data_IF_788297509341
#
_entry.id   IF_788297509341
#
_cell.length_a   1.000
_cell.length_b   1.000
_cell.length_c   1.000
_cell.angle_alpha   90.00
_cell.angle_beta   90.00
_cell.angle_gamma   90.00
#
_symmetry.space_group_name_H-M   'P 1'
#
loop_
_entity.id
_entity.type
_entity.pdbx_description
1 polymer ?
#
# COMPACT_ATOMS: atom_id res chain seq x y z
N UNK A 1 -15.94 -3.92 -16.29
CA UNK A 1 -15.94 -5.63 -16.51
C UNK A 1 -15.60 -5.98 -14.78
N UNK A 2 -16.04 -7.03 -14.16
CA UNK A 2 -15.75 -7.19 -13.14
C UNK A 2 -14.92 -9.09 -13.61
N UNK A 3 -13.69 -8.63 -13.19
CA UNK A 3 -13.18 -10.37 -12.83
C UNK A 3 -12.77 -11.17 -11.49
N UNK A 4 -13.70 -12.11 -11.86
CA UNK A 4 -14.14 -13.00 -10.56
C UNK A 4 -12.67 -13.88 -10.20
N UNK A 5 -12.24 -14.15 -8.83
CA UNK A 5 -11.19 -14.86 -8.43
C UNK A 5 -12.11 -16.66 -9.13
N UNK A 6 -11.25 -17.06 -9.66
CA UNK A 6 -11.03 -18.64 -9.51
C UNK A 6 -10.91 -19.44 -8.17
N UNK A 7 -11.75 -20.59 -8.30
CA UNK A 7 -11.44 -21.79 -7.42
C UNK A 7 -9.95 -22.16 -7.18
N UNK A 8 -9.58 -22.28 -8.35
CA UNK A 8 -8.01 -22.60 -8.68
C UNK A 8 -6.96 -21.48 -7.62
N UNK A 9 -7.16 -20.81 -8.13
CA UNK A 9 -7.26 -19.40 -7.31
C UNK A 9 -6.82 -19.21 -5.99
N UNK A 10 -7.78 -19.30 -5.29
CA UNK A 10 -8.11 -19.34 -4.29
C UNK A 10 -7.20 -20.64 -3.66
N UNK A 11 -7.58 -21.95 -4.24
CA UNK A 11 -6.60 -23.05 -3.87
C UNK A 11 -5.23 -22.74 -3.53
N UNK A 12 -4.31 -22.26 -4.61
CA UNK A 12 -3.02 -22.16 -5.06
C UNK A 12 -2.83 -20.84 -3.56
N UNK A 13 -3.76 -19.72 -3.42
CA UNK A 13 -3.11 -18.32 -2.13
C UNK A 13 -3.40 -19.89 -0.95
N UNK A 14 -3.99 -20.61 -1.08
CA UNK A 14 -3.87 -21.37 0.19
C UNK A 14 -2.79 -22.27 0.32
N UNK A 15 -1.99 -23.11 -0.74
CA UNK A 15 -1.04 -23.85 -0.83
C UNK A 15 0.00 -22.90 -0.41
N UNK A 16 0.10 -21.54 -1.25
CA UNK A 16 1.26 -20.50 -1.26
C UNK A 16 1.37 -20.45 0.21
N UNK A 17 0.23 -19.63 1.22
CA UNK A 17 0.08 -18.71 2.47
C UNK A 17 -0.12 -19.67 3.30
N UNK A 18 -0.59 -20.93 3.11
CA UNK A 18 -1.58 -21.81 4.05
C UNK A 18 -0.39 -22.29 5.51
N UNK A 19 0.38 -22.42 5.07
CA UNK A 19 1.12 -23.14 6.23
C UNK A 19 1.92 -24.56 5.79
N UNK A 20 2.56 -25.22 6.93
CA UNK A 20 2.64 -26.84 6.60
C UNK A 20 1.52 -27.44 6.86
N UNK A 21 0.57 -26.94 7.11
CA UNK A 21 -1.19 -27.63 6.50
C UNK A 21 -1.63 -27.73 5.73
N UNK A 22 -1.76 -26.86 4.74
CA UNK A 22 -1.81 -26.23 3.09
C UNK A 22 -2.85 -27.15 2.64
N UNK A 23 -3.80 -26.95 2.30
CA UNK A 23 -4.88 -27.68 1.54
C UNK A 23 -6.04 -28.18 1.56
N UNK A 24 -6.73 -28.57 0.51
CA UNK A 24 -8.17 -28.00 0.45
C UNK A 24 -8.66 -29.92 1.34
N UNK A 25 -9.79 -29.08 2.38
CA UNK A 25 -10.37 -30.18 2.87
C UNK A 25 -11.76 -30.63 2.70
N UNK A 26 -12.23 -28.81 1.94
CA UNK A 26 -13.72 -29.18 1.45
C UNK A 26 -13.67 -28.50 0.17
N UNK A 27 -14.05 -28.66 -0.73
CA UNK A 27 -13.82 -28.11 -1.98
C UNK A 27 -14.98 -27.82 -2.57
N UNK A 28 -16.10 -28.79 -2.24
CA UNK A 28 -17.76 -28.14 -2.46
C UNK A 28 -17.80 -27.02 -1.80
N UNK A 29 -17.35 -26.90 0.03
CA UNK A 29 -17.70 -25.47 0.74
C UNK A 29 -16.54 -24.32 -0.50
N UNK A 30 -15.54 -24.79 -0.89
CA UNK A 30 -14.85 -23.43 -1.64
C UNK A 30 -15.80 -22.96 -2.62
N UNK A 31 -15.86 -24.09 -3.38
CA UNK A 31 -16.71 -23.30 -5.12
C UNK A 31 -18.21 -22.76 -4.77
N UNK A 32 -18.73 -22.91 -3.52
CA UNK A 32 -19.88 -22.40 -2.82
C UNK A 32 -19.85 -21.13 -2.38
N UNK A 33 -18.57 -20.95 -1.45
CA UNK A 33 -17.92 -19.54 -1.13
C UNK A 33 -17.81 -18.57 -2.69
N UNK A 34 -16.86 -19.24 -3.03
CA UNK A 34 -16.76 -18.65 -4.52
C UNK A 34 -17.62 -18.21 -5.37
N UNK A 35 -18.96 -19.27 -5.81
CA UNK A 35 -20.30 -18.87 -6.65
C UNK A 35 -20.70 -18.01 -5.48
N UNK A 36 -21.00 -17.90 -4.08
CA UNK A 36 -21.61 -16.85 -3.61
C UNK A 36 -21.38 -15.01 -3.48
N UNK A 37 -19.96 -14.98 -3.93
CA UNK A 37 -19.58 -13.65 -4.24
C UNK A 37 -19.65 -13.68 -5.77
N UNK A 38 -19.47 -14.57 -6.36
CA UNK A 38 -19.60 -13.51 -7.57
C UNK A 38 -21.31 -14.02 -8.67
N UNK A 39 -21.95 -14.80 -8.37
CA UNK A 39 -23.33 -15.32 -9.36
C UNK A 39 -24.72 -15.00 -8.21
N UNK A 40 -25.28 -14.29 -9.17
CA UNK A 40 -26.62 -13.86 -8.75
C UNK A 40 -27.69 -14.88 -8.81
N UNK A 41 -29.19 -14.48 -8.74
CA UNK A 41 -30.11 -15.32 -8.69
C UNK A 41 -31.31 -14.56 -9.71
N UNK A 42 -31.96 -14.83 -10.43
CA UNK A 42 -32.96 -14.20 -10.66
C UNK A 42 -32.70 -12.36 -11.44
N UNK A 43 -31.00 -13.01 -11.65
CA UNK A 43 -30.80 -11.32 -12.23
C UNK A 43 -30.10 -10.45 -11.60
N UNK A 44 -30.61 -11.00 -10.22
CA UNK A 44 -30.34 -9.87 -9.30
C UNK A 44 -28.78 -9.97 -9.06
N UNK A 45 -27.80 -9.45 -9.00
CA UNK A 45 -26.28 -9.22 -8.26
C UNK A 45 -26.70 -8.89 -6.69
N UNK A 46 -26.46 -9.81 -5.64
CA UNK A 46 -26.30 -10.33 -4.42
C UNK A 46 -25.11 -9.09 -4.25
N UNK A 47 -23.81 -8.98 -4.33
CA UNK A 47 -23.23 -8.12 -3.89
C UNK A 47 -22.57 -7.14 -5.12
N UNK A 48 -23.23 -6.29 -5.39
CA UNK A 48 -22.83 -4.76 -6.67
C UNK A 48 -22.06 -4.63 -7.06
N UNK A 49 -21.24 -4.15 -5.45
CA UNK A 49 -20.02 -3.56 -5.89
C UNK A 49 -19.14 -4.47 -5.89
N UNK A 50 -17.24 -4.52 -6.61
CA UNK A 50 -16.17 -5.32 -5.94
C UNK A 50 -16.31 -5.41 -4.69
N UNK A 51 -16.77 -4.31 -3.43
CA UNK A 51 -16.39 -4.26 -2.02
C UNK A 51 -17.13 -5.15 -1.65
N UNK A 52 -18.30 -5.26 -2.22
CA UNK A 52 -19.13 -6.58 -1.70
C UNK A 52 -18.78 -7.84 -2.04
N UNK A 53 -18.24 -7.98 -3.08
CA UNK A 53 -17.93 -9.39 -3.53
C UNK A 53 -16.44 -9.56 -2.96
N UNK A 54 -15.84 -8.83 -2.70
CA UNK A 54 -14.14 -8.71 -2.15
C UNK A 54 -15.13 -9.55 -0.36
N UNK A 55 -16.22 -8.36 0.01
CA UNK A 55 -16.35 -8.82 1.83
C UNK A 55 -17.10 -10.32 1.53
N UNK A 56 -17.75 -10.98 0.32
CA UNK A 56 -18.71 -11.80 0.46
C UNK A 56 -17.63 -13.21 0.24
N UNK A 57 -16.66 -12.63 -0.80
CA UNK A 57 -15.70 -13.97 -0.37
C UNK A 57 -14.90 -14.27 0.83
N UNK A 58 -14.28 -13.26 1.22
CA UNK A 58 -13.45 -13.24 2.86
C UNK A 58 -14.92 -13.75 3.42
N UNK A 59 -15.60 -12.72 3.82
CA UNK A 59 -16.29 -14.04 5.09
C UNK A 59 -16.93 -15.85 4.82
N UNK A 60 -17.31 -16.00 3.82
CA UNK A 60 -17.40 -17.52 3.17
C UNK A 60 -16.42 -18.11 3.56
N UNK A 61 -15.03 -17.83 3.19
CA UNK A 61 -13.84 -18.55 3.59
C UNK A 61 -13.40 -18.44 4.86
N UNK A 62 -13.36 -17.29 5.71
CA UNK A 62 -12.90 -16.90 7.10
C UNK A 62 -14.00 -17.72 8.16
N UNK A 63 -15.26 -17.73 8.05
CA UNK A 63 -16.31 -18.33 9.02
C UNK A 63 -16.40 -19.76 8.81
N UNK A 64 -15.80 -20.37 7.75
CA UNK A 64 -15.32 -21.74 7.50
C UNK A 64 -14.50 -22.53 7.39
N UNK A 65 -14.50 -23.91 7.68
CA UNK A 65 -13.10 -24.56 7.64
C UNK A 65 -13.17 -25.21 6.16
N UNK A 66 -13.17 -24.74 5.00
CA UNK A 66 -12.35 -25.62 3.84
C UNK A 66 -11.16 -25.83 3.68
N UNK A 67 -10.52 -25.48 4.56
CA UNK A 67 -9.15 -25.90 3.99
C UNK A 67 -8.42 -26.36 5.75
N UNK A 68 -7.83 -27.45 4.94
CA UNK A 68 -6.50 -28.10 6.60
C UNK A 68 -6.33 -26.92 7.73
N UNK A 69 -5.34 -26.29 6.87
CA UNK A 69 -4.94 -24.89 7.58
C UNK A 69 -4.90 -23.22 6.59
N UNK A 70 -4.95 -22.52 7.33
CA UNK A 70 -4.77 -21.40 7.03
C UNK A 70 -5.61 -20.34 6.28
N UNK A 71 -7.10 -21.29 6.46
CA UNK A 71 -8.52 -20.49 6.09
C UNK A 71 -8.84 -18.86 6.68
N UNK A 72 -8.16 -18.47 7.45
CA UNK A 72 -8.51 -16.85 7.47
C UNK A 72 -7.63 -15.98 7.17
N UNK A 73 -6.15 -16.67 6.63
CA UNK A 73 -4.94 -15.94 5.67
C UNK A 73 -5.61 -16.16 4.44
N UNK A 74 -6.35 -17.32 4.05
CA UNK A 74 -6.60 -17.41 2.96
C UNK A 74 -7.58 -16.53 2.13
N UNK A 75 -8.74 -16.70 3.22
CA UNK A 75 -10.04 -15.75 2.99
C UNK A 75 -9.54 -14.05 2.91
N UNK A 76 -8.55 -13.76 3.97
CA UNK A 76 -8.11 -12.02 3.39
C UNK A 76 -7.28 -11.70 2.11
N UNK A 77 -6.53 -12.76 1.79
CA UNK A 77 -5.82 -13.04 0.99
C UNK A 77 -6.25 -13.24 -0.74
N UNK A 78 -7.56 -13.73 -0.57
CA UNK A 78 -8.65 -14.01 -1.75
C UNK A 78 -8.96 -13.05 -1.56
N UNK A 79 -9.81 -11.90 -0.91
CA UNK A 79 -10.31 -10.81 -0.97
C UNK A 79 -9.34 -10.03 -1.59
N UNK A 80 -8.11 -9.97 -1.50
CA UNK A 80 -6.99 -8.89 -1.68
C UNK A 80 -6.75 -8.90 -3.28
N UNK A 81 -6.20 -9.99 -3.51
CA UNK A 81 -6.63 -10.36 -4.65
C UNK A 81 -7.38 -9.83 -5.44
N UNK A 82 -8.85 -10.32 -5.37
CA UNK A 82 -9.94 -10.53 -6.11
C UNK A 82 -9.67 -8.51 -6.11
N UNK A 83 -9.61 -7.83 -5.08
CA UNK A 83 -9.96 -6.42 -5.55
C UNK A 83 -8.35 -6.41 -6.49
N UNK A 84 -7.38 -6.41 -6.53
CA UNK A 84 -6.08 -6.05 -6.97
C UNK A 84 -6.66 -6.27 -8.60
N UNK A 85 -7.22 -7.60 -8.91
CA UNK A 85 -7.50 -7.87 -10.34
C UNK A 85 -8.69 -6.79 -10.68
N UNK A 86 -9.34 -6.04 -10.11
CA UNK A 86 -10.30 -5.52 -10.31
C UNK A 86 -10.05 -3.86 -10.07
N UNK A 87 -8.70 -3.55 -10.12
CA UNK A 87 -8.04 -2.09 -10.17
C UNK A 87 -8.43 -2.11 -9.13
N UNK A 88 -8.64 -2.30 -8.03
CA UNK A 88 -8.73 -1.95 -6.53
C UNK A 88 -7.50 -2.38 -5.42
N UNK A 89 -6.58 -1.56 -5.67
CA UNK A 89 -5.25 -1.27 -4.62
C UNK A 89 -5.83 -1.25 -3.06
N UNK A 90 -5.65 -2.03 -2.02
CA UNK A 90 -5.35 -1.44 -0.74
C UNK A 90 -4.68 -0.96 -0.39
N UNK A 91 -4.78 0.04 0.09
CA UNK A 91 -3.80 1.22 1.41
C UNK A 91 -2.58 0.45 2.04
N UNK A 92 -1.98 0.59 2.27
CA UNK A 92 -1.08 -0.25 3.80
C UNK A 92 -2.23 -0.62 4.97
N UNK A 93 -2.22 -1.41 5.18
CA UNK A 93 -3.12 -2.34 6.27
C UNK A 93 -1.88 -2.35 7.29
N UNK A 94 -1.77 -2.23 8.27
CA UNK A 94 -1.15 -3.05 9.06
C UNK A 94 -1.04 -4.22 10.06
N UNK A 95 0.04 -5.50 9.68
CA UNK A 95 -0.44 -6.54 9.98
C UNK A 95 -1.30 -6.81 11.17
N UNK A 96 -1.22 -6.24 12.57
CA UNK A 96 -2.24 -6.40 13.64
C UNK A 96 -3.78 -6.46 12.97
N UNK A 97 -3.69 -5.29 12.42
CA UNK A 97 -5.15 -4.62 12.05
C UNK A 97 -5.68 -5.51 11.33
N UNK A 98 -4.83 -6.08 10.10
CA UNK A 98 -5.69 -7.04 9.26
C UNK A 98 -6.20 -8.17 10.05
N UNK A 99 -5.10 -9.09 10.90
CA UNK A 99 -4.90 -9.93 11.52
C UNK A 99 -6.58 -9.81 12.82
N UNK A 100 -6.77 -8.86 13.56
CA UNK A 100 -7.33 -8.48 14.36
C UNK A 100 -8.93 -8.27 13.44
N UNK A 101 -9.03 -7.49 12.27
CA UNK A 101 -10.35 -7.55 11.61
C UNK A 101 -10.62 -8.76 10.88
N UNK A 102 -9.68 -10.00 10.57
CA UNK A 102 -9.89 -10.55 9.81
C UNK A 102 -10.55 -11.96 11.12
N UNK A 103 -9.88 -11.97 12.28
CA UNK A 103 -10.52 -12.85 13.45
C UNK A 103 -11.72 -12.30 13.46
N UNK A 104 -12.07 -10.98 14.01
CA UNK A 104 -13.15 -10.48 14.28
C UNK A 104 -14.27 -10.90 12.77
N UNK A 105 -13.97 -11.21 11.72
CA UNK A 105 -15.07 -11.97 10.46
C UNK A 105 -15.05 -13.61 10.84
N UNK A 106 -14.06 -14.27 11.16
CA UNK A 106 -14.03 -15.65 11.53
C UNK A 106 -15.11 -15.68 12.63
N UNK A 107 -15.05 -15.44 13.48
CA UNK A 107 -15.70 -15.17 14.66
C UNK A 107 -17.60 -14.55 14.40
N UNK A 108 -17.58 -14.14 13.27
CA UNK A 108 -18.76 -13.67 12.98
C UNK A 108 -19.56 -12.62 13.53
N UNK A 109 -18.43 -11.94 14.30
CA UNK A 109 -19.19 -10.64 15.00
C UNK A 109 -18.84 -9.29 14.03
N UNK A 110 -18.08 -9.16 12.69
CA UNK A 110 -18.31 -8.70 11.49
C UNK A 110 -19.57 -8.93 10.53
N UNK A 111 -20.72 -8.24 10.18
CA UNK A 111 -21.42 -8.13 9.20
C UNK A 111 -20.47 -8.25 7.77
N UNK A 112 -21.03 -8.93 7.06
CA UNK A 112 -20.70 -8.53 5.29
C UNK A 112 -20.82 -6.92 5.08
N UNK A 113 -21.85 -6.59 5.16
CA UNK A 113 -21.82 -5.43 4.84
C UNK A 113 -20.49 -4.46 5.36
N UNK A 114 -20.08 -4.64 6.74
CA UNK A 114 -18.88 -3.97 7.64
C UNK A 114 -17.86 -4.15 6.97
N UNK A 115 -17.38 -5.55 6.32
CA UNK A 115 -16.31 -5.75 5.44
C UNK A 115 -16.24 -4.98 4.10
N UNK A 116 -17.06 -5.37 3.74
CA UNK A 116 -17.61 -4.28 2.39
C UNK A 116 -16.48 -2.45 2.73
N UNK A 117 -17.63 -2.01 3.66
CA UNK A 117 -16.95 -0.81 4.30
C UNK A 117 -15.96 -0.53 4.74
N UNK A 118 -14.75 -1.67 5.43
CA UNK A 118 -13.98 -1.81 5.68
C UNK A 118 -13.07 -1.64 4.50
N UNK A 119 -13.03 -2.75 3.43
CA UNK A 119 -12.66 -2.46 2.36
C UNK A 119 -12.35 -1.27 1.70
N UNK A 120 -13.30 -0.69 1.54
CA UNK A 120 -13.56 0.16 0.86
C UNK A 120 -13.11 1.96 1.74
N UNK A 121 -13.31 1.27 3.29
CA UNK A 121 -12.33 2.40 4.25
C UNK A 121 -10.78 2.68 3.80
N UNK A 122 -10.53 0.61 3.87
CA UNK A 122 -8.91 1.09 3.36
C UNK A 122 -8.35 0.72 1.93
N UNK A 123 -9.31 0.92 1.27
CA UNK A 123 -8.95 1.32 0.06
C UNK A 123 -9.26 3.04 -0.66
N UNK A 124 -9.95 3.56 0.31
CA UNK A 124 -10.41 5.03 0.43
C UNK A 124 -9.12 5.92 1.16
N UNK A 125 -8.93 4.94 2.44
CA UNK A 125 -7.66 4.75 3.23
C UNK A 125 -6.74 4.47 2.51
N UNK A 126 -6.78 4.79 0.92
CA UNK A 126 -5.20 4.62 0.39
C UNK A 126 -5.50 6.19 0.93
N UNK A 127 -4.23 5.46 1.43
CA UNK A 127 -3.33 7.12 2.56
C UNK A 127 -3.01 8.03 1.20
N UNK A 128 -3.56 9.47 1.44
CA UNK A 128 -2.04 9.72 0.22
C UNK A 128 -0.86 9.63 0.83
N UNK A 129 -0.24 8.61 0.77
CA UNK A 129 0.32 8.16 1.71
C UNK A 129 0.49 9.04 3.17
N UNK A 130 1.66 9.32 3.67
CA UNK A 130 1.68 10.31 4.87
C UNK A 130 1.37 11.50 4.49
N UNK A 131 0.98 11.80 3.53
CA UNK A 131 0.57 13.48 2.65
C UNK A 131 -0.77 14.17 3.21
N UNK A 132 -0.97 15.14 3.67
CA UNK A 132 -1.70 16.04 4.38
C UNK A 132 -2.33 16.99 2.93
N UNK A 133 -1.48 17.06 2.38
CA UNK A 133 -2.38 18.06 0.99
C UNK A 133 -2.43 17.50 0.24
N UNK A 134 -4.20 17.73 0.08
CA UNK A 134 -5.42 17.35 -1.53
C UNK A 134 -5.08 17.10 -2.48
N UNK A 135 -4.03 17.44 -2.82
CA UNK A 135 -3.61 17.43 -4.59
C UNK A 135 -2.88 16.28 -4.21
N UNK A 136 -2.16 15.55 -3.67
CA UNK A 136 -1.29 14.88 -3.31
C UNK A 136 -1.83 13.16 -3.41
N UNK A 137 -1.83 12.83 -4.58
CA UNK A 137 -2.81 11.41 -5.13
C UNK A 137 -2.34 10.09 -4.17
N UNK A 138 -1.10 10.07 -3.95
CA UNK A 138 -0.10 9.14 -3.19
C UNK A 138 0.78 9.64 -3.06
N UNK A 139 1.74 9.23 -1.87
CA UNK A 139 3.42 9.52 -1.80
C UNK A 139 3.98 8.72 -0.63
N UNK A 140 5.46 7.94 -1.46
CA UNK A 140 5.49 6.82 -0.68
C UNK A 140 7.23 6.81 -0.37
N UNK A 141 7.92 5.87 0.18
CA UNK A 141 9.03 5.59 0.27
C UNK A 141 9.30 4.24 -0.57
N UNK A 142 10.85 4.08 -1.23
CA UNK A 142 10.86 3.34 -2.32
C UNK A 142 12.14 2.43 -2.17
N UNK A 143 12.24 1.29 -2.25
CA UNK A 143 13.23 0.29 -1.37
C UNK A 143 14.69 0.64 -3.15
N UNK A 144 13.93 0.65 -3.99
CA UNK A 144 14.84 0.41 -5.00
C UNK A 144 14.04 0.72 -6.33
N UNK A 145 14.87 1.39 -7.22
CA UNK A 145 13.81 2.04 -8.50
C UNK A 145 15.09 1.68 -10.00
N UNK A 146 14.66 0.93 -10.56
CA UNK A 146 15.25 0.80 -12.08
C UNK A 146 14.61 1.41 -13.03
N UNK A 147 15.04 2.33 -13.97
CA UNK A 147 14.22 2.48 -15.05
C UNK A 147 14.77 2.11 -16.14
N UNK A 148 13.80 1.58 -16.65
CA UNK A 148 13.99 0.58 -18.35
C UNK A 148 12.91 1.06 -19.17
N UNK A 149 13.64 1.16 -20.14
CA UNK A 149 12.62 1.50 -21.45
C UNK A 149 12.19 2.81 -21.35
N UNK A 150 12.34 3.65 -20.52
CA UNK A 150 11.48 4.97 -20.23
C UNK A 150 10.50 4.67 -19.46
N UNK A 151 9.99 3.08 -18.66
CA UNK A 151 9.26 2.71 -17.45
C UNK A 151 10.08 2.87 -16.14
N UNK A 152 9.41 3.09 -15.15
CA UNK A 152 9.94 2.52 -13.84
C UNK A 152 9.46 0.80 -13.25
N UNK A 153 10.44 0.13 -13.43
CA UNK A 153 9.76 -1.48 -13.35
C UNK A 153 9.94 -2.21 -12.00
N UNK A 154 10.80 -1.52 -10.75
CA UNK A 154 10.89 -2.18 -9.81
C UNK A 154 10.32 -1.66 -8.27
N UNK A 155 9.65 -2.49 -7.54
CA UNK A 155 8.72 -1.60 -6.47
C UNK A 155 8.78 -1.99 -5.56
N UNK A 156 9.78 -2.81 -5.08
CA UNK A 156 10.19 -3.16 -3.50
C UNK A 156 10.18 -1.88 -2.50
N UNK A 157 9.00 -2.10 -1.43
CA UNK A 157 9.10 -1.29 0.10
C UNK A 157 8.02 -0.67 -0.17
N UNK A 158 6.71 -0.84 -0.41
CA UNK A 158 5.90 0.29 -0.44
C UNK A 158 5.42 0.19 0.96
N UNK A 159 5.26 1.90 1.75
CA UNK A 159 4.56 2.19 3.10
C UNK A 159 5.17 1.94 4.45
N UNK A 160 6.25 1.57 4.34
CA UNK A 160 7.04 1.36 5.69
C UNK A 160 8.49 0.98 5.11
N UNK A 161 9.38 1.82 5.08
CA UNK A 161 11.23 1.72 4.36
C UNK A 161 11.86 1.56 5.87
N UNK A 162 11.62 0.21 6.04
CA UNK A 162 12.59 -0.24 7.83
C UNK A 162 13.83 -0.69 6.59
N UNK A 163 15.31 0.12 6.76
CA UNK A 163 16.05 -0.12 6.89
C UNK A 163 17.20 -1.11 7.49
N UNK A 164 17.34 -2.56 7.25
CA UNK A 164 18.28 -3.40 8.34
C UNK A 164 19.57 -3.26 7.56
N UNK A 165 21.01 -2.93 8.65
CA UNK A 165 22.15 -2.99 8.98
C UNK A 165 22.53 -3.66 9.44
N UNK A 166 23.58 -4.98 8.75
CA UNK A 166 24.54 -5.72 9.56
C UNK A 166 25.71 -4.69 10.10
N UNK A 167 25.59 -5.04 11.34
CA UNK A 167 26.79 -3.47 12.00
C UNK A 167 28.19 -4.67 11.06
N UNK A 168 28.29 -5.86 11.11
CA UNK A 168 29.45 -7.00 10.74
C UNK A 168 29.89 -6.05 9.10
N UNK A 169 28.62 -5.66 8.49
CA UNK A 169 28.99 -5.67 6.84
C UNK A 169 29.43 -4.21 6.48
N UNK A 170 28.39 -3.33 7.57
CA UNK A 170 29.18 -1.68 7.27
C UNK A 170 28.97 -0.57 8.72
N UNK A 171 29.71 -0.08 8.55
CA UNK A 171 30.45 0.96 9.62
C UNK A 171 29.67 2.36 9.80
N UNK A 172 29.41 2.83 10.78
CA UNK A 172 28.96 4.36 10.94
C UNK A 172 29.86 5.49 10.30
N UNK A 173 29.08 6.52 9.92
CA UNK A 173 28.08 6.64 9.38
C UNK A 173 27.15 5.63 8.18
N UNK A 174 26.27 5.38 7.99
CA UNK A 174 25.20 4.55 7.02
C UNK A 174 24.92 5.75 5.76
N UNK A 175 25.46 5.59 4.96
CA UNK A 175 24.33 6.44 3.47
C UNK A 175 23.59 5.29 3.30
N UNK A 176 22.55 5.72 3.52
CA UNK A 176 21.33 4.93 3.02
C UNK A 176 20.09 6.23 1.97
N UNK A 177 20.29 5.95 0.79
CA UNK A 177 19.16 5.91 -0.13
C UNK A 177 18.05 6.15 0.31
N UNK A 178 17.06 7.06 0.07
CA UNK A 178 15.81 6.89 0.61
C UNK A 178 15.15 7.83 -0.66
N UNK A 179 14.61 6.57 -1.24
CA UNK A 179 13.65 6.97 -2.52
C UNK A 179 12.34 7.54 -2.19
N UNK A 180 11.44 8.81 -2.00
CA UNK A 180 10.14 9.20 -2.04
C UNK A 180 9.90 9.39 -3.86
N UNK A 181 8.59 8.40 -4.02
CA UNK A 181 7.19 8.32 -4.88
C UNK A 181 6.28 9.26 -5.10
N UNK A 182 5.58 9.96 -5.65
CA UNK A 182 4.22 10.30 -5.42
C UNK A 182 3.60 11.00 -6.85
N UNK A 183 2.23 11.23 -6.75
CA UNK A 183 1.86 12.08 -7.97
C UNK A 183 0.76 13.31 -7.40
N UNK A 184 0.73 13.90 -8.06
CA UNK A 184 -0.15 15.66 -7.37
C UNK A 184 -0.96 15.94 -8.50
N UNK A 185 -2.16 16.73 -8.05
CA UNK A 185 -3.21 16.71 -9.24
C UNK A 185 -3.26 18.19 -8.93
N UNK A 186 -2.86 19.52 -9.92
CA UNK A 186 -2.45 20.74 -9.80
C UNK A 186 -3.73 21.03 -10.17
N UNK A 187 -3.49 22.46 -9.43
CA UNK A 187 -5.13 23.73 -9.65
C UNK A 187 -4.53 24.46 -10.29
N UNK A 188 -5.75 25.50 -11.12
CA UNK A 188 -5.65 26.36 -11.57
C UNK A 188 -4.54 27.60 -11.59
N UNK A 189 -4.54 27.55 -10.00
CA UNK A 189 -3.27 28.50 -9.60
C UNK A 189 -1.95 27.99 -9.76
N UNK A 190 -2.23 26.93 -9.90
CA UNK A 190 -0.18 26.15 -9.64
C UNK A 190 0.06 26.16 -11.34
N UNK A 191 -1.04 26.88 -12.40
CA UNK A 191 -0.19 27.36 -13.75
C UNK A 191 0.84 28.22 -13.82
N UNK A 192 1.48 28.08 -14.74
CA UNK A 192 2.39 28.86 -15.47
C UNK A 192 3.71 29.40 -14.28
N UNK A 193 3.85 28.88 -13.56
CA UNK A 193 5.11 28.81 -12.40
C UNK A 193 5.51 27.06 -12.00
N UNK A 194 6.46 26.82 -11.89
CA UNK A 194 7.74 25.79 -11.69
C UNK A 194 7.70 25.23 -10.01
N UNK A 195 7.28 24.31 -9.49
CA UNK A 195 7.23 24.21 -7.88
C UNK A 195 8.51 23.74 -7.66
N UNK A 196 8.93 23.84 -6.27
CA UNK A 196 9.99 22.75 -5.77
C UNK A 196 9.55 21.99 -4.75
N UNK A 197 9.43 20.47 -4.85
CA UNK A 197 9.89 19.28 -3.84
C UNK A 197 10.69 19.12 -2.88
N UNK A 198 11.03 19.70 -1.67
CA UNK A 198 11.79 19.39 -0.94
C UNK A 198 11.80 17.93 0.04
N UNK A 199 12.67 17.70 0.31
CA UNK A 199 12.85 15.89 1.23
C UNK A 199 13.65 16.83 2.66
N UNK A 200 13.03 16.15 3.78
CA UNK A 200 14.52 16.34 4.61
C UNK A 200 13.92 15.01 6.13
N UNK A 201 14.98 14.60 5.80
CA UNK A 201 15.20 12.89 6.62
C UNK A 201 15.48 13.49 8.20
N UNK A 202 14.54 13.57 9.27
CA UNK A 202 14.89 14.42 10.37
C UNK A 202 13.86 13.01 11.33
N UNK A 203 14.40 13.10 12.73
CA UNK A 203 13.75 12.39 14.25
C UNK A 203 12.47 12.63 14.02
N UNK A 204 11.80 11.17 13.67
CA UNK A 204 10.06 11.16 14.36
C UNK A 204 9.73 12.46 15.22
N UNK A 205 10.65 11.89 16.55
CA UNK A 205 10.07 12.78 17.94
C UNK A 205 11.35 13.86 18.18
N UNK A 206 10.97 14.95 17.86
CA UNK A 206 11.74 16.15 17.73
C UNK A 206 12.91 16.23 19.08
N UNK A 207 14.24 16.07 19.17
CA UNK A 207 14.91 16.07 20.15
C UNK A 207 15.61 14.64 20.53
N UNK A 208 14.46 13.86 19.99
CA UNK A 208 14.93 12.29 20.86
C UNK A 208 16.53 11.91 19.95
N UNK A 209 16.95 12.12 19.00
CA UNK A 209 18.25 12.19 18.31
C UNK A 209 18.34 13.74 17.78
N UNK A 210 20.00 13.57 17.33
CA UNK A 210 20.21 15.03 16.32
C UNK A 210 20.04 13.90 14.78
N UNK A 211 19.35 15.41 13.64
CA UNK A 211 18.79 15.01 12.79
C UNK A 211 20.19 14.30 11.67
N UNK A 212 19.98 13.31 11.06
CA UNK A 212 20.99 12.79 10.05
C UNK A 212 21.85 13.90 9.47
N UNK A 213 23.26 13.67 9.08
CA UNK A 213 23.92 14.69 7.78
C UNK A 213 23.61 14.55 6.12
N UNK A 214 23.48 15.45 5.81
CA UNK A 214 22.88 15.48 4.30
C UNK A 214 21.60 14.61 3.91
N UNK A 215 20.76 15.07 4.93
CA UNK A 215 19.06 15.27 5.35
C UNK A 215 17.88 15.84 4.62
N UNK A 216 18.58 16.41 3.43
CA UNK A 216 17.97 17.17 2.12
C UNK A 216 18.10 17.59 1.07
N UNK A 217 17.49 17.89 0.40
CA UNK A 217 17.14 17.39 -1.18
C UNK A 217 16.10 18.30 -1.35
N UNK A 218 16.17 18.90 -2.64
CA UNK A 218 15.52 20.06 -3.43
C UNK A 218 15.43 19.67 -4.60
N UNK A 219 14.12 19.46 -5.43
CA UNK A 219 13.98 19.20 -6.84
C UNK A 219 12.74 20.19 -7.43
N UNK A 220 12.82 20.07 -8.58
CA UNK A 220 12.13 21.49 -9.61
C UNK A 220 10.84 20.33 -10.16
N UNK A 221 9.72 20.62 -9.88
CA UNK A 221 8.46 20.09 -10.55
C UNK A 221 8.68 21.27 -11.88
N UNK A 222 8.00 20.99 -13.26
CA UNK A 222 7.65 21.61 -14.21
C UNK A 222 5.96 22.16 -13.82
N UNK A 223 5.76 23.40 -14.33
CA UNK A 223 4.50 24.00 -14.25
C UNK A 223 3.31 22.80 -14.78
N UNK A 224 2.07 22.27 -14.47
CA UNK A 224 1.21 21.36 -15.22
C UNK A 224 0.97 22.05 -16.44
N UNK A 225 0.31 21.05 -17.31
CA UNK A 225 0.22 21.16 -18.67
C UNK A 225 -0.94 21.12 -18.81
N UNK A 226 -2.12 21.86 -19.60
CA UNK A 226 -3.61 21.34 -19.76
C UNK A 226 -3.30 20.57 -20.98
N UNK A 227 -4.81 19.43 -20.32
CA UNK A 227 -4.30 18.08 -21.09
C UNK A 227 -5.89 17.73 -21.33
N UNK A 228 -6.33 17.80 -22.92
CA UNK A 228 -7.98 17.92 -22.86
C UNK A 228 -8.41 16.38 -22.87
N UNK A 229 -8.23 16.12 -21.61
CA UNK A 229 -9.00 14.44 -21.21
C UNK A 229 -10.20 14.60 -20.54
N UNK A 230 -11.25 14.04 -20.84
CA UNK A 230 -12.41 14.64 -19.86
C UNK A 230 -13.02 14.03 -18.48
N UNK A 231 -11.22 13.45 -17.64
CA UNK A 231 -11.22 12.69 -16.57
C UNK A 231 -9.94 13.22 -15.62
N UNK A 232 -9.98 14.61 -15.53
CA UNK A 232 -9.07 15.36 -15.06
C UNK A 232 -9.44 17.08 -14.41
N UNK A 233 -9.52 16.74 -13.12
CA UNK A 233 -10.04 17.72 -12.41
C UNK A 233 -9.60 18.72 -12.92
N UNK A 234 -10.20 20.51 -13.53
CA UNK A 234 -9.63 21.47 -14.09
C UNK A 234 -8.99 21.52 -15.28
N UNK A 235 -8.77 20.22 -16.04
CA UNK A 235 -8.58 19.75 -17.36
C UNK A 235 -6.53 19.86 -16.80
N UNK A 236 -6.11 19.75 -15.99
CA UNK A 236 -4.38 20.09 -15.56
C UNK A 236 -4.22 18.28 -15.87
N UNK A 237 -2.81 18.21 -16.59
CA UNK A 237 -2.71 16.89 -16.15
C UNK A 237 -1.71 17.03 -14.84
N UNK A 238 -2.04 15.51 -14.06
CA UNK A 238 -1.36 15.12 -12.85
C UNK A 238 0.69 15.34 -12.98
N UNK A 239 0.90 15.61 -12.08
CA UNK A 239 2.80 15.05 -12.37
C UNK A 239 2.83 13.78 -11.63
N UNK A 240 3.72 13.07 -11.87
CA UNK A 240 4.68 11.85 -11.38
C UNK A 240 5.53 12.24 -10.57
N UNK A 241 6.19 12.08 -9.88
CA UNK A 241 7.47 12.65 -9.46
C UNK A 241 7.83 11.30 -8.69
N UNK A 242 9.46 11.35 -8.62
CA UNK A 242 10.15 10.56 -7.88
C UNK A 242 11.66 10.43 -7.65
N UNK A 243 11.86 10.98 -6.74
CA UNK A 243 13.10 11.66 -5.83
C UNK A 243 13.47 10.93 -4.66
N UNK A 244 15.38 11.57 -4.94
CA UNK A 244 15.96 10.64 -4.09
C UNK A 244 16.46 11.80 -2.58
N UNK A 245 16.69 11.11 -1.89
CA UNK A 245 17.78 11.77 -0.13
C UNK A 245 18.48 10.95 -0.17
N UNK A 246 19.90 10.98 0.19
CA UNK A 246 20.94 10.31 0.92
C UNK A 246 21.52 10.44 2.25
N UNK A 247 20.73 10.43 3.40
CA UNK A 247 21.27 10.74 4.49
C UNK A 247 22.49 9.89 5.01
N UNK A 248 23.23 10.59 5.88
CA UNK A 248 24.39 9.81 6.47
C UNK A 248 23.96 9.85 7.90
N UNK A 249 23.66 8.60 8.09
CA UNK A 249 23.12 7.87 9.90
C UNK A 249 24.60 7.69 10.58
N UNK A 250 24.33 8.50 11.75
CA UNK A 250 25.72 8.05 12.45
C UNK A 250 24.63 7.17 13.62
N UNK A 251 23.38 7.58 14.23
CA UNK A 251 22.52 6.83 14.62
C UNK A 251 21.45 6.21 14.61
N UNK A 252 20.98 4.75 14.13
CA UNK A 252 20.06 3.96 14.25
C UNK A 252 18.87 4.73 14.67
N UNK A 253 17.55 4.46 14.22
CA UNK A 253 16.81 4.91 15.05
C UNK A 253 14.73 5.53 14.41
N UNK A 254 14.14 5.56 15.25
CA UNK A 254 12.68 6.06 13.87
C UNK A 254 12.89 7.45 13.69
N UNK A 255 12.88 7.65 11.96
CA UNK A 255 13.19 8.94 11.31
C UNK A 255 11.76 8.85 10.80
N UNK A 256 11.85 10.19 10.07
CA UNK A 256 11.01 10.51 8.95
C UNK A 256 11.21 11.10 7.81
N UNK A 257 10.37 11.04 6.89
CA UNK A 257 10.77 12.09 5.82
C UNK A 257 10.01 12.81 5.30
N UNK A 258 10.21 14.14 6.24
CA UNK A 258 9.20 15.12 5.69
C UNK A 258 9.49 15.86 4.42
N UNK A 259 7.81 15.82 2.97
CA UNK A 259 8.24 16.34 2.14
C UNK A 259 7.26 17.44 2.00
N UNK A 260 8.10 18.51 1.20
CA UNK A 260 7.40 20.02 1.41
C UNK A 260 7.74 20.20 0.23
N UNK A 261 5.82 20.75 -0.45
CA UNK A 261 5.91 21.49 -1.83
C UNK A 261 5.93 23.02 -1.63
N UNK A 262 6.85 23.99 -2.12
CA UNK A 262 7.16 25.39 -1.63
C UNK A 262 6.88 25.73 -0.36
N UNK A 263 7.61 25.26 0.33
CA UNK A 263 7.93 24.81 2.04
C UNK A 263 6.44 24.82 2.86
N UNK A 264 5.69 24.35 2.18
CA UNK A 264 4.59 23.90 2.64
C UNK A 264 4.31 22.45 3.24
N UNK A 265 4.50 21.89 4.05
CA UNK A 265 4.78 20.10 4.61
C UNK A 265 3.37 19.59 3.92
N UNK A 266 3.78 18.95 2.77
CA UNK A 266 2.74 17.98 1.96
C UNK A 266 2.42 16.85 2.56
N UNK A 267 3.31 16.14 3.31
CA UNK A 267 3.41 14.71 4.05
C UNK A 267 4.74 14.23 4.25
N UNK A 268 4.41 13.37 5.54
CA UNK A 268 5.21 12.64 6.24
C UNK A 268 6.13 11.52 6.62
N UNK A 269 6.67 10.37 5.83
CA UNK A 269 7.22 9.41 5.93
C UNK A 269 7.30 8.78 6.61
N UNK A 270 7.22 7.47 7.39
CA UNK A 270 8.07 6.80 8.23
C UNK A 270 8.95 6.36 7.75
N UNK A 271 10.06 6.40 8.19
CA UNK A 271 11.68 5.77 7.78
C UNK A 271 12.58 5.38 9.11
N UNK A 272 12.54 3.30 9.30
CA UNK A 272 13.24 3.19 10.07
C UNK A 272 14.44 2.53 10.28
N UNK A 273 15.34 2.47 10.65
CA UNK A 273 16.73 2.55 10.99
C UNK A 273 16.57 1.01 11.85
N UNK A 274 17.17 0.30 11.59
CA UNK A 274 16.79 -1.16 12.84
C UNK A 274 18.70 -1.70 12.48
N UNK A 275 19.47 -1.65 13.20
CA UNK A 275 20.70 -2.84 14.03
C UNK A 275 20.12 -4.25 13.94
N UNK A 276 20.40 -5.19 13.40
CA UNK A 276 20.22 -6.10 12.87
C UNK A 276 21.39 -7.12 13.03
N UNK A 277 21.77 -8.23 13.53
CA UNK A 277 23.15 -9.00 12.72
C UNK A 277 22.14 -10.90 12.55
N UNK A 278 22.11 -10.74 11.21
CA UNK A 278 21.18 -12.20 10.31
C UNK A 278 22.32 -13.46 11.18
N UNK A 279 21.99 -14.18 11.81
CA UNK A 279 22.41 -15.66 11.64
C UNK A 279 22.81 -16.27 10.14
N UNK A 280 23.51 -16.78 10.22
CA UNK A 280 23.63 -17.53 9.23
C UNK A 280 22.94 -18.65 9.40
#
# INVERSE_FOLDING_TARGET
MVVALSFEAVVEINLEFGGHGAGVRDANGVHAAVGRAFNGFGGVDPFPSVFDKAAALMHGLATTQYFHDGNKRTAFLSAVAFLELNGVVLGAVEPVEAEVFTLAVAAGVVETSRVAEWFRSVHERRQRGSAVDPRIEYLMLVGHVEERDGFLTDWYGVGIAGRLIDPRESKPPYQLPVFVCGKIHWREEDTGQGHVLALSVVPRDPGSMDPPRRNKSRHGLAPPVRGGHEHHPEDLMPSTFHFQVAPRIVVPGDLVVEVRLDSVLVGTLPFKVTLVTLSD
#
